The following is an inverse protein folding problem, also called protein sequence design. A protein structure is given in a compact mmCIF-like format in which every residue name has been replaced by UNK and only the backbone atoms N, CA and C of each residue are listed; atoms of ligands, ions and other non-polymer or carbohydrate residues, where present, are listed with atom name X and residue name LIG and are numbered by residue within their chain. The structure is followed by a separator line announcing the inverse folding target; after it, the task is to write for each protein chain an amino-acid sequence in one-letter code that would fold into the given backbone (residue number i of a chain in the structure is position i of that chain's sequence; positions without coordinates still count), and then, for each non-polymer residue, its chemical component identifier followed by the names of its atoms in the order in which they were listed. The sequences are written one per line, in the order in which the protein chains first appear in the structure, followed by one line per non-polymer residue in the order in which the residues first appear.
data_IF_996222111345
#
_entry.id   IF_996222111345
#
_cell.length_a   1.000
_cell.length_b   1.000
_cell.length_c   1.000
_cell.angle_alpha   90.00
_cell.angle_beta   90.00
_cell.angle_gamma   90.00
#
_symmetry.space_group_name_H-M   'P 1'
#
loop_
_entity.id
_entity.type
_entity.pdbx_description
1 polymer ?
#
# COMPACT_ATOMS: atom_id res chain seq x y z
N UNK A 1 -19.14 15.92 1.23
CA UNK A 1 -17.96 16.03 0.80
C UNK A 1 -16.73 16.21 1.86
N UNK A 2 -16.97 16.09 3.32
CA UNK A 2 -16.13 16.41 3.83
C UNK A 2 -15.31 14.98 3.76
N UNK A 3 -16.03 13.78 3.90
CA UNK A 3 -15.12 12.52 3.95
C UNK A 3 -14.20 12.50 2.85
N UNK A 4 -14.40 13.08 1.67
CA UNK A 4 -13.37 12.97 0.99
C UNK A 4 -11.91 13.29 0.86
N UNK A 5 -12.22 14.25 2.24
CA UNK A 5 -10.88 14.59 2.50
C UNK A 5 -9.77 13.41 3.30
N UNK A 6 -10.76 12.39 4.19
CA UNK A 6 -9.82 11.69 4.39
C UNK A 6 -9.15 10.13 3.45
N UNK A 7 -9.72 10.75 2.21
CA UNK A 7 -8.74 9.64 1.22
C UNK A 7 -7.39 9.96 0.92
N UNK A 8 -6.87 10.82 0.87
CA UNK A 8 -5.52 10.87 0.60
C UNK A 8 -4.35 10.78 1.96
N UNK A 9 -5.69 11.35 3.02
CA UNK A 9 -4.78 10.69 4.05
C UNK A 9 -4.84 9.09 4.82
N UNK A 10 -5.81 8.43 4.43
CA UNK A 10 -5.42 6.97 4.06
C UNK A 10 -4.68 6.49 3.28
N UNK A 11 -4.72 7.05 2.06
CA UNK A 11 -3.67 6.28 1.04
C UNK A 11 -2.46 6.80 1.44
N UNK A 12 -2.12 7.33 2.25
CA UNK A 12 -0.78 7.39 2.90
C UNK A 12 -0.12 6.75 3.70
N UNK A 13 -1.14 6.45 4.78
CA UNK A 13 -1.34 6.12 6.13
C UNK A 13 -1.44 4.55 5.65
N UNK A 14 -1.96 3.93 4.33
CA UNK A 14 -1.75 2.43 4.30
C UNK A 14 -0.70 2.21 3.65
N UNK A 15 -0.45 3.25 2.55
CA UNK A 15 1.07 3.09 1.91
C UNK A 15 2.04 2.84 3.01
N UNK A 16 2.16 3.15 4.53
CA UNK A 16 2.93 3.28 5.31
C UNK A 16 2.94 1.85 6.21
N UNK A 17 2.05 1.47 6.17
CA UNK A 17 1.82 0.31 7.11
C UNK A 17 2.20 -1.07 5.93
N UNK A 18 2.08 -0.99 4.87
CA UNK A 18 2.05 -1.79 4.34
C UNK A 18 4.22 -1.90 3.80
N UNK A 19 4.44 -0.53 4.28
CA UNK A 19 5.69 -0.54 3.70
C UNK A 19 6.30 -0.34 2.72
N UNK A 20 5.25 -0.07 1.07
CA UNK A 20 5.76 0.30 0.23
C UNK A 20 6.02 1.97 -0.17
N UNK A 21 6.99 2.15 -1.02
CA UNK A 21 7.24 3.32 -1.12
C UNK A 21 6.58 3.71 -2.70
N UNK A 22 6.52 5.30 -2.65
CA UNK A 22 5.57 5.95 -3.41
C UNK A 22 6.06 4.87 -5.25
N UNK A 23 7.42 4.76 -5.36
CA UNK A 23 7.71 4.25 -6.57
C UNK A 23 7.20 3.12 -6.81
N UNK A 24 7.00 1.94 -5.97
CA UNK A 24 6.14 1.06 -5.98
C UNK A 24 4.56 1.10 -6.19
N UNK A 25 4.13 1.91 -5.25
CA UNK A 25 2.91 2.14 -5.70
C UNK A 25 2.38 2.70 -7.25
N UNK A 26 3.57 3.32 -7.79
CA UNK A 26 3.16 4.07 -9.23
C UNK A 26 3.59 2.72 -9.81
N UNK A 27 4.42 2.13 -9.88
CA UNK A 27 4.42 0.83 -10.51
C UNK A 27 3.41 0.08 -11.39
N UNK A 28 2.59 -0.08 -9.80
CA UNK A 28 1.58 -0.86 -9.76
C UNK A 28 0.14 -0.67 -10.28
N UNK A 29 0.45 0.97 -10.29
CA UNK A 29 -0.95 1.30 -10.54
C UNK A 29 -0.39 2.43 -12.37
N UNK A 30 0.24 1.99 -12.38
CA UNK A 30 0.92 2.21 -14.35
C UNK A 30 0.67 3.95 -14.15
N UNK A 31 1.32 4.50 -12.80
CA UNK A 31 0.94 5.93 -12.92
C UNK A 31 2.85 6.19 -12.69
N UNK A 32 3.03 7.94 -12.61
CA UNK A 32 4.53 8.43 -12.37
C UNK A 32 3.96 9.05 -11.11
N UNK A 33 5.22 8.48 -10.43
CA UNK A 33 5.49 9.02 -8.90
C UNK A 33 4.88 10.33 -8.57
N UNK A 34 4.92 11.75 -9.33
CA UNK A 34 4.46 12.79 -9.10
C UNK A 34 2.92 12.28 -8.83
N UNK A 35 2.43 11.57 -9.79
CA UNK A 35 1.06 11.15 -9.79
C UNK A 35 0.67 10.64 -8.23
N UNK A 36 1.37 9.52 -8.00
CA UNK A 36 1.36 9.32 -6.61
C UNK A 36 1.09 10.14 -5.55
N UNK A 37 1.93 11.11 -5.66
CA UNK A 37 2.42 12.37 -4.50
C UNK A 37 0.90 13.29 -4.61
N UNK A 38 0.63 13.19 -5.47
CA UNK A 38 -0.54 14.23 -6.25
C UNK A 38 -1.92 13.00 -5.20
N UNK A 39 -1.92 12.13 -5.76
CA UNK A 39 -3.16 11.71 -4.87
C UNK A 39 -3.41 11.86 -3.16
N UNK A 40 -1.88 11.50 -2.66
CA UNK A 40 -1.54 11.39 -1.48
C UNK A 40 -1.78 12.70 -1.08
N UNK A 41 -1.79 14.19 -1.44
CA UNK A 41 -1.73 15.28 -0.94
C UNK A 41 -3.10 15.65 -1.19
N UNK A 42 -3.77 14.69 -2.08
CA UNK A 42 -5.57 15.17 -2.27
C UNK A 42 -5.42 15.97 -3.55
N UNK A 43 -4.35 16.75 -4.49
CA UNK A 43 -4.75 17.58 -5.35
C UNK A 43 -4.86 16.65 -6.68
N UNK A 44 -4.69 15.39 -7.01
CA UNK A 44 -5.53 14.88 -7.95
C UNK A 44 -5.98 13.62 -7.41
N UNK A 45 -7.21 12.86 -7.93
CA UNK A 45 -7.90 11.93 -7.93
C UNK A 45 -7.76 10.67 -8.96
N UNK A 46 -7.47 9.44 -8.06
CA UNK A 46 -7.30 7.88 -9.21
C UNK A 46 -8.51 8.17 -9.90
N UNK A 47 -8.86 8.15 -11.53
CA UNK A 47 -9.87 6.90 -11.82
C UNK A 47 -10.50 6.20 -11.57
N UNK A 48 -11.43 5.42 -11.42
CA UNK A 48 -12.50 4.49 -10.77
C UNK A 48 -11.59 3.13 -11.10
N UNK A 49 -10.75 2.71 -12.05
CA UNK A 49 -9.47 1.50 -12.42
C UNK A 49 -8.49 1.41 -11.23
N UNK A 50 -8.29 2.62 -10.82
CA UNK A 50 -6.91 3.44 -10.31
C UNK A 50 -7.31 2.96 -8.99
N UNK A 51 -8.55 3.64 -8.42
CA UNK A 51 -9.29 3.26 -7.16
C UNK A 51 -9.21 1.52 -6.49
N UNK A 52 -10.28 0.90 -7.82
CA UNK A 52 -10.18 -0.71 -7.94
C UNK A 52 -8.79 -0.90 -7.34
N UNK A 53 -7.89 -0.65 -8.30
CA UNK A 53 -6.37 -0.93 -7.88
C UNK A 53 -5.67 -0.92 -6.53
N UNK A 54 -5.94 0.24 -5.90
CA UNK A 54 -5.70 0.79 -4.64
C UNK A 54 -6.08 0.10 -3.80
N UNK A 55 -7.52 -0.66 -3.42
CA UNK A 55 -8.64 -1.17 -2.82
C UNK A 55 -8.08 -2.30 -2.56
N UNK A 56 -7.71 -3.37 -3.82
CA UNK A 56 -7.37 -4.24 -3.73
C UNK A 56 -5.70 -4.55 -3.18
N UNK A 57 -4.92 -3.76 -3.65
CA UNK A 57 -3.17 -3.27 -3.22
C UNK A 57 -3.71 -3.24 -1.60
N UNK A 58 -4.11 -2.20 -0.88
CA UNK A 58 -4.39 -2.28 0.28
C UNK A 58 -5.69 -3.52 1.05
N UNK A 59 -6.15 -4.46 0.37
CA UNK A 59 -7.28 -5.53 0.89
C UNK A 59 -7.86 -4.81 1.59
N UNK A 60 -8.26 -3.68 1.29
CA UNK A 60 -9.76 -2.62 2.29
C UNK A 60 -11.11 -2.59 0.98
N UNK A 61 -11.79 -1.97 1.59
CA UNK A 61 -13.50 -1.48 0.70
C UNK A 61 -12.98 -0.53 -0.04
N UNK A 62 -13.45 -0.24 -0.84
CA UNK A 62 -13.34 0.97 -1.40
C UNK A 62 -14.53 2.04 -0.18
N UNK A 63 -15.69 2.08 0.02
CA UNK A 63 -15.70 2.52 1.37
C UNK A 63 -15.18 3.09 2.06
N UNK A 64 -14.24 2.38 2.89
CA UNK A 64 -13.11 3.11 3.76
C UNK A 64 -12.23 3.62 3.06
N UNK A 65 -11.69 3.35 1.93
CA UNK A 65 -10.64 3.90 1.57
C UNK A 65 -11.16 5.39 0.68
N UNK A 66 -12.48 5.64 0.51
CA UNK A 66 -13.26 6.92 0.68
C UNK A 66 -13.51 7.43 1.62
N UNK A 67 -13.44 6.97 2.74
CA UNK A 67 -13.54 7.60 3.76
C UNK A 67 -15.26 7.75 4.29
N UNK A 68 -16.39 6.42 3.63
CA UNK A 68 -17.55 6.15 3.30
C UNK A 68 -17.53 5.65 4.63
N UNK A 69 -16.72 4.73 5.35
CA UNK A 69 -16.76 3.93 5.80
C UNK A 69 -15.26 4.09 6.94
N UNK A 70 -15.87 4.04 8.69
CA UNK A 70 -14.63 4.11 9.85
C UNK A 70 -14.15 2.33 9.63
N UNK A 71 -14.69 1.85 9.64
CA UNK A 71 -14.10 0.64 9.77
C UNK A 71 -13.20 0.01 9.20
N UNK A 72 -11.77 -0.18 10.51
CA UNK A 72 -10.50 -0.66 9.28
C UNK A 72 -11.07 -2.43 9.35
N UNK A 73 -10.21 -2.47 8.04
CA UNK A 73 -10.40 -3.98 7.35
C UNK A 73 -9.92 -4.86 9.06
N UNK A 74 -10.99 -5.78 9.25
CA UNK A 74 -10.82 -6.58 10.52
C UNK A 74 -9.67 -7.48 9.99
N UNK A 75 -10.05 -8.42 9.02
CA UNK A 75 -9.76 -9.59 8.37
C UNK A 75 -8.19 -9.20 7.39
N UNK A 76 -7.75 -7.80 7.51
CA UNK A 76 -6.28 -7.68 6.70
C UNK A 76 -5.51 -7.28 7.86
N UNK A 77 -5.65 -7.60 9.36
CA UNK A 77 -4.76 -7.29 9.82
C UNK A 77 -3.61 -8.32 9.87
N UNK A 78 -3.90 -9.02 9.16
CA UNK A 78 -2.92 -10.28 8.95
C UNK A 78 -1.97 -10.14 7.51
N UNK A 79 -3.09 -9.41 6.33
CA UNK A 79 -2.66 -9.27 5.27
C UNK A 79 -2.56 -7.81 5.28
N UNK A 80 -2.74 -6.84 6.25
CA UNK A 80 -2.19 -5.49 6.00
C UNK A 80 -0.60 -5.63 6.01
N UNK A 81 -0.12 -6.31 6.33
CA UNK A 81 1.54 -6.35 6.62
C UNK A 81 2.37 -7.22 5.96
N UNK A 82 1.33 -7.94 4.71
CA UNK A 82 2.09 -8.99 3.89
C UNK A 82 3.71 -8.28 3.13
N UNK A 83 3.76 -7.56 2.52
CA UNK A 83 4.44 -6.46 1.78
C UNK A 83 6.33 -6.39 2.86
N UNK A 84 5.33 -6.01 4.13
CA UNK A 84 6.73 -5.89 5.08
C UNK A 84 7.02 -7.46 5.48
N UNK A 85 6.32 -8.34 5.66
CA UNK A 85 6.72 -9.59 5.96
C UNK A 85 7.02 -10.30 5.02
N UNK A 86 6.95 -10.09 3.77
CA UNK A 86 7.28 -10.89 2.47
C UNK A 86 9.30 -9.94 2.10
N UNK A 87 9.15 -8.68 2.36
CA UNK A 87 10.61 -8.34 2.64
C UNK A 87 11.67 -8.72 3.40
N UNK A 88 10.77 -9.38 4.90
CA UNK A 88 11.48 -9.63 5.91
C UNK A 88 11.87 -11.41 5.65
N UNK A 89 10.81 -11.81 4.94
CA UNK A 89 11.44 -13.54 4.19
C UNK A 89 12.33 -13.26 2.55
N UNK A 90 12.61 -12.04 2.53
CA UNK A 90 14.06 -11.84 1.48
C UNK A 90 15.10 -12.15 2.27
N UNK A 91 14.86 -10.87 3.43
CA UNK A 91 16.10 -10.52 4.03
C UNK A 91 17.25 -11.89 4.94
N UNK A 92 15.86 -12.49 5.44
CA UNK A 92 15.64 -13.98 6.05
C UNK A 92 16.37 -14.95 5.33
N UNK A 93 16.35 -15.40 3.94
CA UNK A 93 16.42 -16.17 2.90
C UNK A 93 17.85 -15.71 2.46
N UNK A 94 18.26 -14.10 2.52
CA UNK A 94 19.44 -13.72 1.33
C UNK A 94 20.44 -14.13 2.58
N UNK A 95 20.06 -13.95 4.18
CA UNK A 95 21.20 -14.04 5.46
C UNK A 95 21.64 -15.59 5.25
N UNK A 96 20.29 -16.54 4.90
CA UNK A 96 20.61 -18.31 5.48
C UNK A 96 21.27 -18.33 4.00
N UNK A 97 20.86 -17.79 2.92
CA UNK A 97 22.14 -18.04 1.99
C UNK A 97 23.62 -17.79 2.01
N UNK A 98 23.61 -16.20 2.45
CA UNK A 98 25.23 -16.06 2.95
C UNK A 98 25.82 -17.02 3.83
N UNK A 99 24.61 -17.29 4.54
CA UNK A 99 25.35 -18.57 5.80
C UNK A 99 25.48 -19.60 5.47
N UNK A 100 25.01 -20.33 4.08
CA UNK A 100 25.25 -21.45 3.64
C UNK A 100 26.09 -21.63 2.41
N UNK A 101 27.02 -20.42 2.06
CA UNK A 101 27.70 -20.07 1.04
C UNK A 101 28.79 -20.31 2.28
N UNK A 102 29.51 -19.60 3.02
CA UNK A 102 30.16 -19.19 4.01
C UNK A 102 30.59 -20.12 4.90
N UNK A 103 29.81 -21.19 4.70
CA UNK A 103 29.91 -22.84 5.53
C UNK A 103 30.49 -23.99 4.68
N UNK A 104 30.56 -23.64 3.55
CA UNK A 104 31.30 -24.58 2.30
C UNK A 104 32.55 -24.08 2.15
#
# INVERSE_FOLDING_TARGET
MENLQLFPKRLRELRREYGYKMREVAEILGVSVPTVSAYELGTRAPLLPGLVKLAQLYHCSMDYLLGLDDKEPQVSDVGIKINVLKERLKELEQAVARSATNNA
#
